data_IF_352319142042
#
_entry.id   IF_352319142042
#
_cell.length_a   1.000
_cell.length_b   1.000
_cell.length_c   1.000
_cell.angle_alpha   90.00
_cell.angle_beta   90.00
_cell.angle_gamma   90.00
#
_symmetry.space_group_name_H-M   'P 1'
#
loop_
_entity.id
_entity.type
_entity.pdbx_description
1 polymer ?
#
# COMPACT_ATOMS: atom_id res chain seq x y z
N UNK A 1 -34.55 -9.79 -21.35
CA UNK A 1 -33.42 -10.97 -21.74
C UNK A 1 -32.56 -9.49 -22.58
N UNK A 2 -33.04 -8.59 -22.98
CA UNK A 2 -32.05 -7.85 -23.53
C UNK A 2 -30.90 -6.78 -22.61
N UNK A 3 -31.69 -6.20 -21.20
CA UNK A 3 -31.04 -5.66 -20.64
C UNK A 3 -30.36 -5.99 -19.42
N UNK A 4 -30.57 -7.72 -19.07
CA UNK A 4 -29.85 -8.26 -18.15
C UNK A 4 -28.30 -8.30 -19.03
N UNK A 5 -28.20 -8.86 -20.83
CA UNK A 5 -27.01 -9.20 -20.93
C UNK A 5 -26.02 -7.56 -21.37
N UNK A 6 -26.72 -6.47 -21.58
CA UNK A 6 -26.14 -5.02 -21.46
C UNK A 6 -25.78 -5.02 -20.20
N UNK A 7 -26.21 -5.42 -19.06
CA UNK A 7 -25.47 -5.15 -17.91
C UNK A 7 -24.68 -5.80 -17.39
N UNK A 8 -24.46 -7.27 -18.35
CA UNK A 8 -23.29 -8.28 -17.63
C UNK A 8 -22.18 -7.96 -18.88
N UNK A 9 -22.37 -7.15 -20.26
CA UNK A 9 -21.69 -6.62 -20.95
C UNK A 9 -20.86 -5.41 -20.51
N UNK A 10 -21.85 -4.26 -19.66
CA UNK A 10 -21.11 -3.17 -18.76
C UNK A 10 -20.28 -3.91 -17.96
N UNK A 11 -20.70 -4.65 -17.06
CA UNK A 11 -19.87 -5.44 -16.43
C UNK A 11 -18.39 -6.01 -16.71
N UNK A 12 -18.54 -6.11 -17.09
CA UNK A 12 -17.32 -7.38 -17.99
C UNK A 12 -16.22 -6.50 -18.89
N UNK A 13 -17.14 -4.81 -18.79
CA UNK A 13 -16.35 -3.78 -19.67
C UNK A 13 -14.43 -3.36 -19.00
N UNK A 14 -13.51 -3.43 -19.18
CA UNK A 14 -12.25 -2.86 -19.18
C UNK A 14 -12.74 -1.77 -18.18
N UNK A 15 -13.82 -0.43 -18.53
CA UNK A 15 -13.70 0.57 -17.99
C UNK A 15 -14.52 0.27 -16.54
N UNK A 16 -15.59 -0.40 -16.32
CA UNK A 16 -15.91 -1.18 -15.25
C UNK A 16 -14.97 -1.68 -14.41
N UNK A 17 -14.19 -2.38 -14.57
CA UNK A 17 -12.73 -3.46 -13.74
C UNK A 17 -12.05 -2.10 -13.33
N UNK A 18 -11.80 -1.03 -14.11
CA UNK A 18 -10.61 0.24 -13.71
C UNK A 18 -11.37 0.92 -12.57
N UNK A 19 -12.69 1.25 -12.34
CA UNK A 19 -13.64 1.99 -11.59
C UNK A 19 -13.68 1.32 -10.41
N UNK A 20 -13.81 0.02 -10.20
CA UNK A 20 -13.86 -1.03 -9.15
C UNK A 20 -12.54 -1.18 -8.49
N UNK A 21 -11.61 -1.58 -9.38
CA UNK A 21 -10.00 -1.03 -8.74
C UNK A 21 -9.92 0.23 -8.28
N UNK A 22 -10.10 1.20 -8.70
CA UNK A 22 -9.48 2.69 -8.16
C UNK A 22 -10.77 2.80 -7.22
N UNK A 23 -11.73 2.33 -6.59
CA UNK A 23 -12.72 2.62 -5.34
C UNK A 23 -12.04 1.19 -4.53
N UNK A 24 -11.94 0.17 -4.34
CA UNK A 24 -10.79 -1.01 -3.89
C UNK A 24 -9.87 -0.03 -3.46
N UNK A 25 -8.53 0.24 -4.34
CA UNK A 25 -7.68 0.92 -3.71
C UNK A 25 -7.60 1.76 -2.77
N UNK A 26 -8.88 3.11 -3.42
CA UNK A 26 -9.07 4.28 -1.88
C UNK A 26 -9.71 3.47 -0.70
N UNK A 27 -10.64 2.76 -0.79
CA UNK A 27 -11.28 1.98 0.25
C UNK A 27 -10.37 1.38 1.20
N UNK A 28 -8.96 0.75 0.78
CA UNK A 28 -7.71 -0.01 1.07
C UNK A 28 -7.49 0.95 2.03
N UNK A 29 -7.05 2.52 1.76
CA UNK A 29 -6.08 3.40 2.36
C UNK A 29 -7.02 3.53 3.31
N UNK A 30 -8.50 4.03 3.62
CA UNK A 30 -9.53 4.40 4.44
C UNK A 30 -9.93 3.10 5.54
N UNK A 31 -9.31 1.77 5.05
CA UNK A 31 -9.41 0.52 6.03
C UNK A 31 -7.58 0.00 6.47
N UNK A 32 -6.69 0.94 6.20
CA UNK A 32 -5.23 0.70 6.74
C UNK A 32 -5.41 1.13 8.02
N UNK A 33 -4.60 0.68 9.25
CA UNK A 33 -4.66 0.49 10.26
C UNK A 33 -4.02 1.85 10.29
N UNK A 34 -3.82 2.84 11.17
CA UNK A 34 -2.53 3.64 11.54
C UNK A 34 -1.83 2.35 12.41
N UNK A 35 -1.11 2.81 11.74
CA UNK A 35 0.36 2.09 12.29
C UNK A 35 1.37 3.28 12.52
N UNK A 36 1.25 4.55 12.11
CA UNK A 36 2.17 5.34 12.10
C UNK A 36 3.67 5.57 13.10
N UNK A 37 2.96 5.18 14.35
CA UNK A 37 3.99 5.05 15.36
C UNK A 37 4.80 4.11 15.40
N UNK A 38 3.89 2.85 15.21
CA UNK A 38 4.57 1.39 15.28
C UNK A 38 6.21 1.44 14.15
N UNK A 39 5.40 1.79 13.03
CA UNK A 39 6.50 2.15 11.75
C UNK A 39 7.64 3.23 12.41
N UNK A 40 7.37 4.17 12.58
CA UNK A 40 8.43 5.15 13.45
C UNK A 40 9.08 4.18 14.33
N UNK A 41 8.57 3.81 15.12
CA UNK A 41 9.62 3.64 16.54
C UNK A 41 10.48 1.98 15.63
N UNK A 42 9.97 1.25 14.42
CA UNK A 42 10.71 0.17 13.55
C UNK A 42 11.70 1.15 13.32
N UNK A 43 11.91 1.87 12.71
CA UNK A 43 12.99 2.77 11.58
C UNK A 43 14.17 3.30 13.06
N UNK A 44 13.69 3.64 13.63
CA UNK A 44 14.44 4.87 14.85
C UNK A 44 15.99 4.06 15.23
N UNK A 45 15.76 3.01 15.00
CA UNK A 45 16.92 2.11 15.70
C UNK A 45 18.46 1.83 15.23
N UNK A 46 18.19 2.09 13.58
CA UNK A 46 19.29 2.02 12.75
C UNK A 46 19.72 3.04 12.00
N UNK A 47 20.97 3.42 12.28
CA UNK A 47 21.36 4.57 10.89
C UNK A 47 21.19 4.28 9.49
N UNK A 48 20.71 3.27 9.08
CA UNK A 48 20.99 2.96 7.74
C UNK A 48 19.49 3.19 7.45
N UNK A 49 18.31 3.22 8.59
CA UNK A 49 17.44 3.73 7.88
C UNK A 49 17.01 5.37 8.58
N UNK A 50 18.15 6.28 8.25
CA UNK A 50 17.75 7.14 8.53
C UNK A 50 16.89 8.06 7.60
N UNK A 51 17.31 7.96 6.00
CA UNK A 51 16.67 8.91 5.53
C UNK A 51 15.06 8.23 5.23
N UNK A 52 15.05 6.74 5.56
CA UNK A 52 13.50 6.42 5.60
C UNK A 52 12.59 7.20 7.49
N UNK A 53 13.63 6.84 8.30
CA UNK A 53 12.63 7.76 9.20
C UNK A 53 12.54 9.37 8.84
N UNK A 54 13.73 9.73 8.30
CA UNK A 54 13.32 11.44 8.07
C UNK A 54 12.33 11.67 7.35
N UNK A 55 11.82 11.02 6.03
CA UNK A 55 10.94 11.15 5.13
C UNK A 55 9.61 10.78 5.71
N UNK A 56 9.41 9.58 6.88
CA UNK A 56 7.97 8.77 7.77
C UNK A 56 8.01 10.31 8.95
N UNK A 57 8.98 10.62 9.23
CA UNK A 57 8.97 11.81 10.22
C UNK A 57 8.50 13.13 9.88
N UNK A 58 8.89 13.32 8.60
CA UNK A 58 8.65 14.59 8.15
C UNK A 58 6.70 14.29 7.32
N UNK A 59 6.59 13.30 6.76
CA UNK A 59 5.32 13.77 6.50
C UNK A 59 4.34 12.67 7.33
N UNK A 60 4.76 12.70 9.16
CA UNK A 60 3.55 12.89 10.08
C UNK A 60 4.11 14.26 10.67
N UNK A 61 4.95 15.25 10.55
CA UNK A 61 4.52 16.47 10.72
C UNK A 61 4.01 17.43 9.83
N UNK A 62 4.28 17.24 8.68
CA UNK A 62 3.55 17.82 7.74
C UNK A 62 1.55 17.34 7.38
N UNK A 63 1.47 16.52 7.83
CA UNK A 63 0.18 15.32 7.80
C UNK A 63 -0.11 14.70 9.18
N UNK A 64 -0.90 15.67 9.93
CA UNK A 64 -1.15 15.28 11.29
C UNK A 64 -2.29 13.64 11.43
N UNK A 65 -2.97 13.37 10.42
CA UNK A 65 -4.13 12.51 9.96
C UNK A 65 -3.51 11.53 8.67
N UNK A 66 -2.61 12.05 8.36
CA UNK A 66 -1.84 11.31 7.17
C UNK A 66 -1.76 9.48 7.83
N UNK A 67 -1.19 8.93 6.77
CA UNK A 67 -1.46 7.42 7.17
C UNK A 67 -0.30 6.83 6.01
N UNK A 68 0.69 6.22 6.95
CA UNK A 68 1.58 5.09 6.32
C UNK A 68 1.37 3.73 6.19
N UNK A 69 1.37 3.73 4.85
CA UNK A 69 1.01 1.90 4.37
C UNK A 69 2.65 1.16 4.27
N UNK A 70 2.52 -0.41 4.26
CA UNK A 70 3.94 -0.56 3.87
C UNK A 70 2.89 -1.68 2.98
N UNK A 71 3.20 -2.25 1.90
CA UNK A 71 2.52 -2.94 1.12
C UNK A 71 4.05 -3.77 0.46
N UNK A 72 3.64 -5.39 0.89
CA UNK A 72 4.40 -6.07 -0.21
C UNK A 72 3.73 -6.77 -1.20
N UNK A 73 4.25 -7.03 -2.60
CA UNK A 73 3.66 -8.00 -3.61
C UNK A 73 4.20 -9.23 -2.95
N UNK A 74 2.89 -10.11 -3.78
CA UNK A 74 2.79 -11.11 -3.66
C UNK A 74 4.31 -12.26 -4.01
N UNK A 75 4.31 -11.96 -4.96
CA UNK A 75 5.92 -12.53 -5.65
C UNK A 75 7.13 -11.73 -5.24
N UNK A 76 6.95 -10.64 -4.33
CA UNK A 76 8.60 -9.77 -4.11
C UNK A 76 8.54 -9.81 -2.06
N UNK A 77 9.16 -11.06 -2.33
CA UNK A 77 9.48 -11.12 -0.68
C UNK A 77 10.48 -10.65 0.14
N UNK A 78 11.41 -9.90 -1.34
CA UNK A 78 12.52 -9.18 -0.90
C UNK A 78 12.42 -7.41 -1.00
N UNK A 79 11.20 -6.77 -0.86
CA UNK A 79 10.95 -5.38 -1.34
C UNK A 79 9.89 -5.66 -0.69
N UNK A 80 9.73 -4.24 0.36
CA UNK A 80 8.57 -3.67 0.83
C UNK A 80 8.50 -1.95 -0.25
N UNK A 81 7.31 -1.95 0.15
CA UNK A 81 6.96 -0.54 -0.68
C UNK A 81 5.96 0.44 0.34
N UNK A 82 6.26 1.64 0.63
CA UNK A 82 6.33 2.62 1.84
C UNK A 82 5.78 3.26 1.17
N UNK A 83 4.11 3.24 1.61
CA UNK A 83 3.41 4.82 0.77
C UNK A 83 2.79 5.26 1.88
N UNK A 84 3.06 6.88 1.47
CA UNK A 84 2.46 7.98 2.23
C UNK A 84 1.11 8.66 1.76
N UNK A 85 0.82 9.04 2.64
CA UNK A 85 -1.04 9.25 2.04
C UNK A 85 -1.42 10.66 2.97
N UNK A 86 -1.97 11.32 2.07
CA UNK A 86 -2.81 12.69 3.20
C UNK A 86 -3.88 11.76 3.75
N UNK A 87 -4.87 13.25 4.32
CA UNK A 87 -5.84 12.65 5.01
C UNK A 87 -7.23 12.33 4.18
N UNK A 88 -7.01 12.64 2.90
CA UNK A 88 -7.80 12.20 1.36
C UNK A 88 -7.98 11.55 1.06
N UNK A 89 -6.64 9.92 1.06
CA UNK A 89 -6.67 9.48 0.93
C UNK A 89 -5.33 9.09 -0.90
N UNK A 90 -4.38 10.95 -0.88
CA UNK A 90 -3.85 11.07 -2.37
C UNK A 90 -2.18 10.62 -1.57
N UNK A 91 -1.70 9.40 -2.50
CA UNK A 91 -0.65 8.89 -1.99
C UNK A 91 0.18 10.90 -2.50
N UNK A 92 1.41 10.75 -1.50
CA UNK A 92 2.31 12.35 -1.76
C UNK A 92 3.78 11.47 -1.98
N UNK A 93 4.28 10.69 -1.45
CA UNK A 93 5.12 9.95 -1.43
C UNK A 93 5.58 8.44 -1.44
N UNK A 94 6.00 7.59 -2.20
CA UNK A 94 6.60 6.14 -1.89
C UNK A 94 8.05 6.26 -1.91
N UNK A 95 8.19 5.18 -1.53
CA UNK A 95 9.86 4.48 -0.77
C UNK A 95 10.06 3.12 -1.31
N UNK A 96 10.77 2.83 -1.96
CA UNK A 96 11.04 1.78 -1.82
C UNK A 96 12.28 0.85 -1.31
N UNK A 97 12.10 -0.29 -0.23
CA UNK A 97 12.67 -0.64 0.87
C UNK A 97 13.31 -1.84 0.77
N UNK A 98 14.66 -2.44 0.77
CA UNK A 98 14.92 -3.73 0.67
C UNK A 98 16.02 -4.24 1.86
N UNK A 99 16.36 -5.22 2.36
CA UNK A 99 17.92 -5.53 3.51
C UNK A 99 18.82 -6.38 2.31
N UNK A 100 18.24 -6.49 1.12
CA UNK A 100 19.56 -6.99 0.24
C UNK A 100 20.39 -5.84 -0.26
N UNK A 101 21.67 -5.77 -0.59
CA UNK A 101 22.83 -5.38 -1.48
C UNK A 101 21.87 -5.71 -3.07
N UNK A 102 20.73 -4.66 -3.29
CA UNK A 102 20.65 -4.73 -4.64
C UNK A 102 21.36 -3.91 -5.58
N UNK A 103 22.00 -4.03 -6.79
CA UNK A 103 22.55 -2.99 -7.20
C UNK A 103 21.97 -2.45 -8.51
N UNK A 104 20.84 -3.07 -8.67
CA UNK A 104 20.27 -2.87 -10.42
C UNK A 104 18.67 -2.05 -9.81
N UNK A 105 18.08 -1.68 -8.81
CA UNK A 105 16.70 -0.98 -8.15
C UNK A 105 17.26 0.25 -7.50
N UNK A 106 16.24 1.31 -7.41
CA UNK A 106 16.34 2.48 -6.83
C UNK A 106 15.58 2.04 -5.33
N UNK A 107 16.35 0.98 -4.54
CA UNK A 107 15.57 0.49 -3.43
C UNK A 107 16.82 1.27 -2.17
N UNK A 108 16.33 1.47 -1.08
CA UNK A 108 16.86 2.27 -0.37
C UNK A 108 17.25 0.75 0.50
N UNK A 109 18.49 0.57 0.96
CA UNK A 109 18.78 -0.09 1.97
C UNK A 109 18.58 -0.35 3.42
N UNK A 110 17.61 -1.45 3.99
CA UNK A 110 17.24 -1.35 5.51
C UNK A 110 18.15 -2.75 6.47
N UNK A 111 18.63 -2.25 7.61
CA UNK A 111 18.65 -3.43 8.26
C UNK A 111 17.84 -5.05 8.49
N UNK A 112 18.24 -5.93 8.18
CA UNK A 112 17.24 -6.89 7.82
C UNK A 112 16.62 -7.39 9.26
N UNK A 113 17.00 -6.47 10.55
CA UNK A 113 16.07 -6.61 11.71
C UNK A 113 14.77 -5.51 11.77
N UNK A 114 15.18 -4.67 10.89
CA UNK A 114 13.81 -3.38 10.41
C UNK A 114 13.41 -4.08 9.25
N UNK A 115 13.76 -4.95 8.23
CA UNK A 115 12.96 -5.09 7.45
C UNK A 115 11.92 -5.97 7.82
N UNK A 116 12.33 -7.34 8.33
CA UNK A 116 11.47 -8.62 8.53
C UNK A 116 10.65 -7.70 9.61
N UNK A 117 10.76 -6.56 10.40
CA UNK A 117 9.42 -6.25 11.13
C UNK A 117 8.87 -5.44 10.12
N UNK A 118 9.11 -4.24 9.56
CA UNK A 118 8.13 -3.81 8.42
C UNK A 118 7.71 -5.11 7.82
N UNK A 119 7.92 -5.59 7.10
CA UNK A 119 7.39 -6.90 6.61
C UNK A 119 6.20 -7.49 7.28
N UNK A 120 6.38 -7.76 8.62
CA UNK A 120 5.27 -8.67 9.59
C UNK A 120 4.11 -7.02 9.94
N UNK A 121 4.51 -5.57 9.44
CA UNK A 121 3.64 -4.66 9.26
C UNK A 121 2.79 -4.55 8.32
N UNK A 122 3.40 -5.40 7.11
CA UNK A 122 2.90 -5.13 5.13
C UNK A 122 1.91 -5.70 5.38
N UNK A 123 0.86 -5.05 4.54
CA UNK A 123 -0.40 -5.88 3.76
C UNK A 123 0.34 -5.95 2.30
N UNK A 124 -0.43 -7.61 2.01
CA UNK A 124 -0.49 -8.30 0.74
C UNK A 124 -1.33 -7.10 -0.02
N UNK A 125 -0.95 -6.65 -1.05
CA UNK A 125 -1.92 -5.32 -1.46
C UNK A 125 -2.93 -5.77 -2.27
N UNK A 126 -2.30 -6.66 -3.34
CA UNK A 126 -3.00 -7.33 -4.37
C UNK A 126 -4.25 -8.13 -3.72
N UNK A 127 -3.73 -9.28 -2.61
CA UNK A 127 -4.55 -9.34 -1.92
C UNK A 127 -5.77 -8.93 -1.28
N UNK A 128 -5.73 -7.32 -0.70
CA UNK A 128 -6.78 -6.96 -0.10
C UNK A 128 -7.54 -6.10 -0.84
N UNK A 129 -6.87 -5.77 -2.01
CA UNK A 129 -7.42 -5.23 -2.97
C UNK A 129 -8.44 -6.00 -3.61
N UNK A 130 -7.76 -7.51 -3.93
CA UNK A 130 -9.21 -8.03 -4.52
C UNK A 130 -9.67 -8.45 -4.18
N UNK A 131 -9.85 -8.94 -2.56
CA UNK A 131 -11.23 -9.23 -1.36
C UNK A 131 -12.13 -7.86 -1.63
N UNK A 132 -11.60 -6.43 -1.69
CA UNK A 132 -12.24 -5.47 -1.74
C UNK A 132 -13.11 -5.55 -2.70
N UNK A 133 -12.89 -5.64 -3.87
CA UNK A 133 -13.11 -5.75 -5.26
C UNK A 133 -13.99 -6.64 -5.42
N UNK A 134 -13.71 -7.58 -5.06
CA UNK A 134 -15.39 -8.37 -4.84
C UNK A 134 -16.22 -8.71 -3.81
N UNK A 135 -15.98 -7.69 -2.72
CA UNK A 135 -17.00 -6.94 -2.27
C UNK A 135 -18.26 -6.17 -2.55
N UNK A 136 -17.45 -4.88 -3.12
CA UNK A 136 -17.84 -3.90 -3.76
C UNK A 136 -18.63 -4.15 -5.43
N UNK A 137 -18.10 -5.28 -6.17
CA UNK A 137 -18.49 -5.83 -7.15
C UNK A 137 -19.92 -6.25 -6.92
N UNK A 138 -20.95 -5.33 -8.12
CA UNK A 138 -22.49 -6.21 -8.11
C UNK A 138 -22.20 -7.79 -7.76
N UNK A 139 -22.90 -8.30 -6.56
CA UNK A 139 -23.15 -9.65 -6.59
C UNK A 139 -23.95 -10.10 -8.14
N UNK A 140 -23.94 -10.79 -8.89
CA UNK A 140 -24.56 -11.18 -9.19
C UNK A 140 -25.94 -11.88 -8.97
N UNK A 141 -27.30 -11.05 -8.93
CA UNK A 141 -28.71 -11.29 -9.08
C UNK A 141 -28.56 -12.67 -9.65
#
# INVERSE_FOLDING_TARGET
MFLEKTIQEIQRSPGHEKEVEKIARRRLFFDLPNRNKEILATVQNDHRNKKLQDSIQKHLEEYERGKIGIERKSDEEKALYVHMYNERGEELDSLNITSERDSTMSFQETDTETFKKLHLLSINYEEEVAKIAQDISPKAI
#
